data_IF_452090869605
#
_entry.id   IF_452090869605
#
_cell.length_a   1.000
_cell.length_b   1.000
_cell.length_c   1.000
_cell.angle_alpha   90.00
_cell.angle_beta   90.00
_cell.angle_gamma   90.00
#
_symmetry.space_group_name_H-M   'P 1'
#
loop_
_entity.id
_entity.type
_entity.pdbx_description
1 polymer ?
#
# COMPACT_ATOMS: atom_id res chain seq x y z
N UNK A 1 -14.61 0.21 11.02
CA UNK A 1 -15.30 0.78 10.51
C UNK A 1 -16.67 0.45 9.53
N UNK A 2 -17.76 1.00 10.24
CA UNK A 2 -19.36 0.84 9.68
C UNK A 2 -19.09 1.83 8.80
N UNK A 3 -20.09 1.22 7.67
CA UNK A 3 -20.60 2.52 6.91
C UNK A 3 -22.29 2.04 6.62
N UNK A 4 -22.82 3.01 6.97
CA UNK A 4 -24.29 3.14 6.96
C UNK A 4 -24.78 2.07 8.23
N UNK A 5 -23.87 1.89 9.05
CA UNK A 5 -24.60 0.79 10.17
C UNK A 5 -24.58 -0.74 9.62
N UNK A 6 -24.08 -0.93 8.86
CA UNK A 6 -23.40 -2.25 8.21
C UNK A 6 -22.19 -2.54 8.35
N UNK A 7 -22.13 -4.11 8.83
CA UNK A 7 -20.31 -4.40 9.02
C UNK A 7 -19.88 -4.69 8.34
N UNK A 8 -18.79 -4.00 7.37
CA UNK A 8 -18.17 -4.83 6.51
C UNK A 8 -17.80 -5.90 5.71
N UNK A 9 -17.65 -6.67 6.95
CA UNK A 9 -17.21 -7.88 6.70
C UNK A 9 -18.56 -8.66 6.21
N UNK A 10 -19.70 -8.62 6.70
CA UNK A 10 -21.07 -9.04 6.13
C UNK A 10 -21.22 -8.11 4.99
N UNK A 11 -20.75 -7.65 4.54
CA UNK A 11 -20.73 -6.73 3.16
C UNK A 11 -19.89 -7.55 2.43
N UNK A 12 -18.66 -7.95 2.82
CA UNK A 12 -17.71 -8.55 2.04
C UNK A 12 -18.10 -10.06 2.02
N UNK A 13 -18.58 -10.58 2.84
CA UNK A 13 -19.27 -11.93 2.39
C UNK A 13 -20.22 -11.85 1.52
N UNK A 14 -21.26 -11.20 1.53
CA UNK A 14 -22.73 -11.09 0.41
C UNK A 14 -21.84 -10.86 -0.75
N UNK A 15 -20.78 -9.83 -0.96
CA UNK A 15 -20.39 -10.08 -2.21
C UNK A 15 -19.44 -11.40 -2.94
N UNK A 16 -18.82 -11.98 -2.10
CA UNK A 16 -18.25 -12.75 -2.05
C UNK A 16 -19.06 -14.59 -2.44
N UNK A 17 -20.15 -14.28 -2.24
CA UNK A 17 -21.37 -15.49 -2.97
C UNK A 17 -21.43 -14.81 -4.24
N UNK A 18 -21.89 -13.74 -4.25
CA UNK A 18 -22.53 -13.06 -5.77
C UNK A 18 -21.11 -13.29 -6.87
N UNK A 19 -20.00 -13.04 -6.42
CA UNK A 19 -18.78 -13.29 -7.76
C UNK A 19 -18.56 -14.90 -7.53
N UNK A 20 -18.51 -15.81 -6.94
CA UNK A 20 -18.61 -16.75 -7.06
C UNK A 20 -19.27 -17.28 -7.67
N UNK A 21 -20.47 -17.06 -8.15
CA UNK A 21 -21.52 -17.41 -9.31
C UNK A 21 -20.94 -16.76 -10.64
N UNK A 22 -20.47 -15.34 -10.20
CA UNK A 22 -20.29 -15.44 -11.55
C UNK A 22 -18.98 -15.83 -12.23
N UNK A 23 -17.84 -16.10 -11.09
CA UNK A 23 -16.57 -16.59 -11.32
C UNK A 23 -17.13 -18.17 -12.26
N UNK A 24 -18.25 -18.92 -11.75
CA UNK A 24 -18.76 -20.16 -12.26
C UNK A 24 -18.70 -19.88 -13.74
N UNK A 25 -19.62 -18.47 -13.87
CA UNK A 25 -20.58 -18.65 -15.38
C UNK A 25 -19.71 -17.87 -16.10
N UNK A 26 -18.40 -16.86 -16.13
CA UNK A 26 -17.97 -16.31 -16.95
C UNK A 26 -16.66 -16.30 -16.29
N UNK A 27 -15.46 -17.38 -16.39
CA UNK A 27 -14.43 -17.88 -15.92
C UNK A 27 -13.36 -16.92 -16.44
N UNK A 28 -13.20 -16.73 -17.43
CA UNK A 28 -12.44 -15.72 -18.42
C UNK A 28 -12.19 -14.45 -17.38
N UNK A 29 -13.48 -13.80 -17.28
CA UNK A 29 -13.71 -12.50 -16.85
C UNK A 29 -12.78 -12.26 -15.55
N UNK A 30 -12.63 -13.42 -14.48
CA UNK A 30 -11.92 -13.51 -13.65
C UNK A 30 -10.06 -13.77 -13.34
N UNK A 31 -9.30 -13.44 -14.65
CA UNK A 31 -8.49 -13.51 -15.21
C UNK A 31 -7.57 -12.09 -15.11
N UNK A 32 -6.90 -11.36 -13.80
CA UNK A 32 -6.30 -10.48 -13.70
C UNK A 32 -4.99 -10.35 -14.97
N UNK A 33 -4.98 -8.66 -15.67
CA UNK A 33 -3.66 -8.57 -16.18
C UNK A 33 -2.50 -8.31 -15.27
N UNK A 34 -1.67 -8.57 -15.60
CA UNK A 34 0.16 -8.70 -15.19
C UNK A 34 0.29 -7.31 -14.99
N UNK A 35 0.82 -6.99 -14.12
CA UNK A 35 1.52 -5.63 -13.88
C UNK A 35 3.11 -5.52 -13.87
N UNK A 36 3.48 -5.21 -15.14
CA UNK A 36 5.16 -4.64 -15.21
C UNK A 36 5.19 -3.22 -15.34
N UNK A 37 6.28 -3.40 -14.19
CA UNK A 37 6.81 -2.15 -14.20
C UNK A 37 7.86 -1.21 -14.37
N UNK A 38 7.51 -0.98 -16.45
CA UNK A 38 8.24 -0.90 -17.29
C UNK A 38 8.08 0.69 -17.68
N UNK A 39 8.91 1.51 -18.30
CA UNK A 39 8.92 3.06 -18.43
C UNK A 39 7.54 3.33 -18.93
N UNK A 40 6.71 2.94 -19.78
CA UNK A 40 5.44 3.49 -20.66
C UNK A 40 4.44 3.50 -19.06
N UNK A 41 4.21 2.30 -18.00
CA UNK A 41 3.33 2.45 -16.96
C UNK A 41 4.02 3.07 -16.00
N UNK A 42 5.62 3.39 -15.40
CA UNK A 42 5.71 4.04 -14.63
C UNK A 42 5.41 5.90 -14.88
N UNK A 43 5.92 6.06 -16.31
CA UNK A 43 5.48 7.85 -16.72
C UNK A 43 4.24 7.97 -16.64
N UNK A 44 2.94 6.64 -16.90
CA UNK A 44 1.06 7.53 -15.95
C UNK A 44 1.43 8.18 -14.62
N UNK A 45 2.67 7.56 -13.68
CA UNK A 45 2.31 8.15 -12.77
C UNK A 45 3.76 9.15 -12.57
N UNK A 46 4.07 9.53 -13.37
CA UNK A 46 5.18 10.55 -13.56
C UNK A 46 6.78 10.40 -12.92
N UNK A 47 6.89 9.08 -12.93
CA UNK A 47 8.26 8.31 -12.79
C UNK A 47 8.89 8.00 -13.96
N UNK A 48 10.44 8.59 -13.96
CA UNK A 48 11.23 8.13 -14.87
C UNK A 48 12.32 7.79 -14.24
N UNK A 49 12.86 6.46 -14.08
CA UNK A 49 13.88 6.05 -14.08
C UNK A 49 15.15 6.31 -15.02
N UNK A 50 16.10 6.91 -14.75
CA UNK A 50 17.43 6.87 -15.64
C UNK A 50 17.69 5.49 -16.56
N UNK A 51 17.83 4.55 -15.30
CA UNK A 51 18.73 3.31 -16.03
C UNK A 51 17.24 3.02 -16.42
N UNK A 52 17.48 2.18 -17.78
CA UNK A 52 16.47 1.49 -18.69
C UNK A 52 17.03 0.01 -19.18
N UNK A 53 18.04 -0.05 -18.94
CA UNK A 53 18.69 -1.61 -18.85
C UNK A 53 18.65 -2.65 -17.80
N UNK A 54 17.20 -2.34 -16.60
CA UNK A 54 17.62 -3.22 -15.40
C UNK A 54 16.95 -4.75 -15.90
N UNK A 55 17.99 -5.47 -15.05
CA UNK A 55 17.02 -6.83 -15.17
C UNK A 55 15.78 -7.04 -14.67
N UNK A 56 15.09 -8.27 -15.25
CA UNK A 56 13.31 -8.16 -14.48
C UNK A 56 13.66 -8.56 -13.32
N UNK A 57 12.93 -8.22 -12.44
CA UNK A 57 12.87 -8.92 -11.09
C UNK A 57 11.87 -9.03 -10.26
N UNK A 58 11.10 -10.34 -10.47
CA UNK A 58 9.78 -10.85 -9.96
C UNK A 58 9.79 -10.91 -8.31
N UNK A 59 8.81 -10.06 -8.13
CA UNK A 59 8.39 -10.00 -6.56
C UNK A 59 7.54 -10.41 -5.95
N UNK A 60 7.27 -10.92 -4.58
CA UNK A 60 5.99 -11.28 -3.88
C UNK A 60 5.11 -12.63 -4.53
N UNK A 61 6.02 -13.47 -4.85
CA UNK A 61 5.18 -14.64 -5.49
C UNK A 61 4.68 -15.30 -4.27
N UNK A 62 4.95 -15.82 -3.14
CA UNK A 62 4.47 -15.94 -1.68
C UNK A 62 4.73 -15.05 -0.92
N UNK A 63 4.10 -14.58 0.12
CA UNK A 63 4.39 -14.12 1.57
C UNK A 63 5.90 -14.31 1.83
N UNK A 64 6.48 -15.45 2.13
CA UNK A 64 7.91 -15.73 2.46
C UNK A 64 8.94 -14.93 1.28
N UNK A 65 8.94 -14.92 0.50
CA UNK A 65 9.37 -14.28 -0.51
C UNK A 65 9.44 -12.24 0.02
N UNK A 66 8.88 -12.10 0.94
CA UNK A 66 8.86 -10.55 1.07
C UNK A 66 8.19 -10.58 2.96
N UNK A 67 10.14 -10.02 3.61
CA UNK A 67 9.25 -10.14 5.19
C UNK A 67 9.47 -8.43 5.28
N UNK A 68 9.01 -8.38 6.44
CA UNK A 68 8.69 -7.42 6.83
C UNK A 68 8.76 -6.75 8.16
N UNK A 69 10.00 -6.19 9.11
CA UNK A 69 10.35 -6.10 10.44
C UNK A 69 10.27 -4.45 10.73
N UNK A 70 9.22 -4.34 11.84
CA UNK A 70 9.62 -2.94 12.00
C UNK A 70 10.61 -2.38 13.14
N UNK A 71 11.32 -1.20 12.35
CA UNK A 71 12.51 -0.95 13.41
C UNK A 71 11.70 0.17 14.44
N UNK A 72 12.16 -0.21 16.04
CA UNK A 72 11.49 0.37 16.75
C UNK A 72 12.44 1.68 17.34
N UNK A 73 14.03 1.32 17.36
CA UNK A 73 15.32 1.98 17.47
C UNK A 73 16.76 1.69 16.86
N UNK A 74 17.40 2.13 16.81
CA UNK A 74 19.05 1.83 16.34
C UNK A 74 18.96 0.13 17.13
N UNK A 75 19.37 -0.59 15.96
CA UNK A 75 19.75 -2.43 16.53
C UNK A 75 18.28 -2.87 17.44
N UNK A 76 17.16 -2.46 17.20
CA UNK A 76 15.64 -2.99 17.78
C UNK A 76 14.99 -2.69 16.77
N UNK A 77 14.27 -3.76 16.50
CA UNK A 77 13.52 -4.07 15.79
C UNK A 77 12.31 -5.52 16.73
N UNK A 78 11.24 -5.93 15.71
CA UNK A 78 10.21 -6.57 15.68
C UNK A 78 10.44 -7.77 15.11
N UNK A 79 11.45 -8.47 15.22
CA UNK A 79 11.50 -9.56 14.88
C UNK A 79 10.29 -10.82 14.00
N UNK A 80 10.37 -11.55 12.70
CA UNK A 80 9.13 -12.55 12.59
C UNK A 80 9.75 -13.70 13.33
N UNK A 81 10.69 -13.71 13.68
CA UNK A 81 11.27 -15.36 14.15
C UNK A 81 10.33 -15.70 15.66
N UNK A 82 9.74 -16.83 15.41
CA UNK A 82 8.71 -17.55 16.71
C UNK A 82 9.81 -18.29 17.61
N UNK A 83 9.93 -17.27 18.67
CA UNK A 83 9.71 -17.47 20.21
C UNK A 83 8.72 -17.25 21.04
N UNK A 84 8.49 -18.31 21.47
CA UNK A 84 7.04 -18.75 22.72
C UNK A 84 7.61 -18.19 24.16
N UNK A 85 6.79 -17.06 24.30
CA UNK A 85 7.24 -16.33 25.51
C UNK A 85 5.62 -16.24 26.53
N UNK A 86 5.40 -16.99 27.41
CA UNK A 86 3.96 -17.36 27.61
C UNK A 86 3.81 -16.33 28.94
N UNK A 87 4.82 -15.23 29.06
CA UNK A 87 4.56 -14.21 29.69
C UNK A 87 4.85 -12.82 29.79
N UNK A 88 3.85 -11.97 30.82
CA UNK A 88 4.16 -10.27 30.50
C UNK A 88 5.52 -10.00 31.29
N UNK A 89 6.81 -9.22 30.41
CA UNK A 89 7.76 -8.74 31.22
C UNK A 89 7.67 -7.17 31.65
N UNK A 90 8.13 -6.97 32.90
CA UNK A 90 8.18 -5.79 33.23
C UNK A 90 7.23 -5.39 34.67
N UNK A 91 7.01 -4.44 35.37
CA UNK A 91 5.85 -4.14 36.31
C UNK A 91 4.35 -3.61 36.04
N UNK A 92 3.63 -4.00 36.25
CA UNK A 92 1.92 -4.02 35.35
C UNK A 92 1.60 -2.34 35.43
N UNK A 93 1.47 -1.72 34.19
CA UNK A 93 1.00 -0.54 33.78
C UNK A 93 0.08 -0.69 32.56
N UNK A 94 -0.63 0.62 32.17
CA UNK A 94 -1.51 0.70 32.02
C UNK A 94 -1.73 0.13 30.28
N UNK A 95 -1.05 -0.37 29.70
CA UNK A 95 -0.81 -0.87 28.11
C UNK A 95 0.18 -2.14 28.54
N UNK A 96 -0.47 -3.01 27.35
CA UNK A 96 0.52 -4.38 26.79
C UNK A 96 1.05 -3.69 25.98
N UNK A 97 2.06 -3.84 25.92
CA UNK A 97 2.82 -3.91 24.35
C UNK A 97 3.27 -5.44 24.32
N UNK A 98 2.84 -5.82 22.56
CA UNK A 98 3.57 -7.43 22.03
C UNK A 98 4.08 -6.86 20.88
N UNK A 99 5.05 -7.74 20.66
CA UNK A 99 4.84 -7.74 18.99
C UNK A 99 4.27 -8.69 18.23
N UNK A 100 3.11 -8.18 17.06
CA UNK A 100 2.18 -8.77 16.28
C UNK A 100 2.96 -9.35 14.83
N UNK A 101 2.88 -10.77 14.85
CA UNK A 101 3.80 -11.17 13.61
C UNK A 101 2.44 -11.44 12.80
N UNK A 102 2.15 -11.23 11.70
CA UNK A 102 1.19 -11.69 10.51
C UNK A 102 1.36 -11.61 9.40
N UNK A 103 0.50 -12.97 8.21
CA UNK A 103 0.65 -13.10 7.05
C UNK A 103 -0.61 -13.29 6.71
N UNK A 104 -0.96 -12.98 5.29
CA UNK A 104 -2.44 -12.79 4.40
C UNK A 104 -3.41 -12.41 4.97
N UNK A 105 -3.21 -11.00 6.15
CA UNK A 105 -4.48 -10.49 6.91
C UNK A 105 -3.26 -9.04 6.81
N UNK A 106 -4.47 -8.05 6.73
CA UNK A 106 -3.87 -6.22 7.02
C UNK A 106 -4.04 -6.17 8.35
N UNK A 107 -3.05 -5.13 9.02
CA UNK A 107 -2.95 -4.34 10.21
C UNK A 107 -4.55 -4.04 10.96
N UNK A 108 -5.06 -3.59 9.83
CA UNK A 108 -6.34 -3.25 10.24
C UNK A 108 -7.57 -4.25 10.59
N UNK A 109 -7.31 -5.20 9.67
CA UNK A 109 -8.18 -7.05 10.26
C UNK A 109 -7.42 -7.23 11.22
N UNK A 110 -6.26 -7.03 11.69
CA UNK A 110 -5.82 -7.46 13.55
C UNK A 110 -6.30 -6.83 14.38
N UNK A 111 -6.27 -5.73 13.87
CA UNK A 111 -6.87 -4.85 15.09
C UNK A 111 -8.64 -4.75 15.34
N UNK A 112 -9.32 -5.03 14.59
CA UNK A 112 -10.90 -5.42 14.08
C UNK A 112 -10.88 -6.64 14.92
N UNK A 113 -10.10 -8.00 14.84
CA UNK A 113 -10.13 -9.20 15.41
C UNK A 113 -9.97 -8.85 16.87
N UNK A 114 -8.53 -8.39 16.97
CA UNK A 114 -8.48 -7.70 18.57
C UNK A 114 -9.17 -7.21 19.57
N UNK A 115 -10.19 -6.37 18.79
CA UNK A 115 -10.58 -5.33 19.45
C UNK A 115 -12.31 -6.20 19.71
N UNK A 116 -12.57 -7.09 18.86
CA UNK A 116 -14.09 -8.11 18.99
C UNK A 116 -13.37 -9.22 19.98
N UNK A 117 -12.45 -10.29 19.97
CA UNK A 117 -12.23 -11.41 20.76
C UNK A 117 -11.87 -10.36 22.32
N UNK A 118 -11.41 -9.52 22.27
CA UNK A 118 -10.72 -8.64 23.69
C UNK A 118 -11.88 -7.95 24.24
N UNK A 119 -12.73 -7.75 23.25
CA UNK A 119 -14.12 -6.69 23.89
C UNK A 119 -13.66 -5.38 24.43
N UNK A 120 -12.42 -4.81 23.39
CA UNK A 120 -12.22 -3.30 24.05
C UNK A 120 -12.19 -2.31 22.37
N UNK A 121 -12.37 -1.32 22.37
CA UNK A 121 -12.39 -0.46 21.46
C UNK A 121 -11.14 -0.43 20.01
N UNK A 122 -11.38 -0.88 19.15
CA UNK A 122 -10.39 -0.47 18.16
C UNK A 122 -9.27 0.30 18.12
N UNK A 123 -9.46 1.94 18.61
CA UNK A 123 -8.73 2.65 19.03
C UNK A 123 -7.40 2.50 20.78
N UNK A 124 -8.06 1.05 20.96
CA UNK A 124 -7.18 0.83 22.57
C UNK A 124 -6.26 0.19 21.65
N UNK A 125 -6.22 -0.15 20.22
CA UNK A 125 -4.84 -1.09 20.04
C UNK A 125 -4.04 0.02 18.90
N UNK A 126 -3.48 0.22 19.67
CA UNK A 126 -2.20 0.88 19.59
C UNK A 126 -0.83 0.51 17.63
N UNK A 127 -0.87 0.95 17.35
CA UNK A 127 -0.13 0.78 16.12
C UNK A 127 0.70 1.91 15.44
N UNK A 128 2.19 1.67 15.26
CA UNK A 128 2.80 2.64 14.68
C UNK A 128 2.99 2.94 12.85
N UNK A 129 1.77 1.70 12.10
CA UNK A 129 1.90 2.28 10.98
C UNK A 129 1.14 1.11 10.27
N UNK A 130 0.69 0.86 9.39
CA UNK A 130 -0.09 -0.22 8.42
C UNK A 130 0.59 -1.14 7.91
N UNK A 131 1.28 -2.68 7.97
CA UNK A 131 1.82 -3.34 7.27
C UNK A 131 1.49 -4.07 5.97
N UNK A 132 1.57 -4.47 4.83
CA UNK A 132 0.99 -5.13 3.86
C UNK A 132 0.38 -6.45 3.98
N UNK A 133 -0.93 -6.71 3.39
CA UNK A 133 -1.03 -8.17 3.80
C UNK A 133 -0.48 -9.32 2.89
N UNK A 134 0.39 -8.93 2.10
CA UNK A 134 0.76 -9.70 1.14
C UNK A 134 2.58 -10.65 1.70
N UNK A 135 3.11 -9.97 2.73
CA UNK A 135 4.07 -10.25 3.39
C UNK A 135 3.93 -11.09 4.96
N UNK A 136 4.96 -11.64 5.33
CA UNK A 136 5.50 -11.96 6.73
C UNK A 136 5.81 -10.37 7.17
N UNK A 137 4.70 -10.16 8.39
CA UNK A 137 5.22 -9.12 8.59
C UNK A 137 5.29 -8.59 10.35
N UNK A 138 6.37 -7.82 10.92
CA UNK A 138 6.38 -8.31 12.57
C UNK A 138 6.39 -6.82 12.50
N UNK A 139 5.56 -6.33 13.71
CA UNK A 139 5.21 -4.57 14.07
C UNK A 139 4.86 -4.70 15.64
N UNK A 140 5.13 -3.92 16.47
CA UNK A 140 4.64 -3.31 17.67
C UNK A 140 3.26 -3.02 17.42
N UNK A 141 2.86 -3.90 18.69
CA UNK A 141 1.43 -3.09 18.98
C UNK A 141 1.27 -2.92 20.63
N UNK A 142 0.47 -2.12 20.91
CA UNK A 142 0.09 -1.84 21.88
C UNK A 142 -1.03 -2.03 22.90
N UNK A 143 -2.12 -2.50 23.48
CA UNK A 143 -3.18 -2.59 23.72
C UNK A 143 -3.33 -1.62 25.13
N UNK A 144 -4.99 -1.14 25.72
CA UNK A 144 -5.31 -0.73 26.43
C UNK A 144 -6.59 -1.21 27.28
N UNK A 145 -6.98 -1.60 28.52
CA UNK A 145 -8.21 -2.04 28.88
C UNK A 145 -8.07 -3.75 28.78
N UNK A 146 -7.52 -4.38 28.86
CA UNK A 146 -7.26 -5.71 28.32
C UNK A 146 -6.30 -6.51 29.78
N UNK A 147 -7.17 -7.39 30.13
CA UNK A 147 -6.90 -8.44 30.87
C UNK A 147 -5.93 -9.51 30.19
N UNK A 148 -4.82 -9.45 31.12
CA UNK A 148 -3.33 -10.26 30.87
C UNK A 148 -3.47 -11.50 30.01
N UNK A 149 -4.35 -12.51 30.95
CA UNK A 149 -4.94 -13.72 30.42
C UNK A 149 -5.54 -14.02 29.37
N UNK A 150 -6.73 -12.89 28.58
CA UNK A 150 -6.94 -13.12 27.63
C UNK A 150 -5.85 -12.73 26.06
N UNK A 151 -5.48 -11.40 26.57
CA UNK A 151 -4.31 -11.62 25.48
C UNK A 151 -3.17 -13.06 25.18
N UNK A 152 -2.91 -13.18 26.19
CA UNK A 152 -1.71 -14.18 25.86
C UNK A 152 -2.87 -15.59 25.70
N UNK A 153 -3.99 -16.09 25.76
CA UNK A 153 -4.62 -16.98 25.27
C UNK A 153 -5.45 -16.73 23.94
N UNK A 154 -4.79 -15.08 23.55
CA UNK A 154 -6.27 -15.28 21.92
C UNK A 154 -4.83 -15.68 20.76
N UNK A 155 -5.62 -16.76 20.49
CA UNK A 155 -5.18 -17.51 18.67
C UNK A 155 -6.00 -16.99 17.95
N UNK A 156 -5.46 -17.26 16.75
CA UNK A 156 -5.77 -16.49 15.63
C UNK A 156 -4.94 -17.45 14.27
N UNK A 157 -5.28 -17.66 13.03
CA UNK A 157 -4.67 -18.32 12.03
C UNK A 157 -3.70 -17.83 11.57
N UNK A 158 -3.63 -16.71 11.11
CA UNK A 158 -2.90 -15.79 10.15
C UNK A 158 -2.19 -14.77 11.09
N UNK A 159 -2.01 -14.59 12.41
CA UNK A 159 -1.66 -14.02 13.12
C UNK A 159 -1.29 -14.56 14.85
N UNK A 160 -0.08 -13.77 15.29
CA UNK A 160 0.33 -14.54 16.92
C UNK A 160 0.95 -13.20 17.16
N UNK A 161 0.50 -13.11 18.67
CA UNK A 161 1.11 -11.76 19.60
C UNK A 161 2.61 -13.42 20.11
N UNK A 162 3.49 -11.93 20.77
CA UNK A 162 4.79 -12.33 21.75
C UNK A 162 5.63 -11.28 22.02
N UNK A 163 6.58 -11.49 22.67
CA UNK A 163 7.56 -10.51 23.86
C UNK A 163 6.44 -9.35 24.38
N UNK A 164 5.43 -9.88 24.81
CA UNK A 164 4.51 -8.92 25.79
C UNK A 164 5.28 -8.37 27.01
N UNK A 165 4.80 -7.27 27.31
CA UNK A 165 5.31 -6.26 28.27
C UNK A 165 4.70 -5.46 28.47
N UNK A 166 4.52 -4.71 30.15
CA UNK A 166 3.44 -4.08 30.36
C UNK A 166 4.64 -2.76 29.56
N UNK A 167 4.09 -1.62 29.64
CA UNK A 167 4.23 0.10 28.91
C UNK A 167 3.11 0.61 29.78
N UNK A 168 3.91 2.44 30.29
CA UNK A 168 3.42 3.43 30.10
C UNK A 168 3.08 4.58 28.90
N UNK A 169 3.22 3.86 27.64
CA UNK A 169 3.07 4.52 26.33
C UNK A 169 1.83 3.95 24.99
N UNK A 170 1.48 4.40 24.82
CA UNK A 170 -0.02 3.93 23.91
C UNK A 170 0.89 4.42 22.64
N UNK A 171 0.75 3.09 21.46
CA UNK A 171 1.56 3.45 20.45
C UNK A 171 0.68 4.56 19.65
N UNK A 172 1.76 5.67 18.75
CA UNK A 172 1.08 6.00 17.74
C UNK A 172 1.03 5.98 16.23
N UNK A 173 0.66 6.36 15.48
CA UNK A 173 0.66 6.61 13.93
C UNK A 173 2.49 7.50 13.72
N UNK A 174 3.31 6.98 13.13
CA UNK A 174 4.70 7.28 12.68
C UNK A 174 5.47 7.21 14.27
N UNK A 175 4.97 6.82 14.79
CA UNK A 175 6.03 6.45 16.15
C UNK A 175 7.04 4.87 15.81
N UNK A 176 7.47 4.65 14.29
CA UNK A 176 8.42 4.10 13.84
C UNK A 176 9.91 4.52 13.69
N UNK A 177 11.21 4.15 13.10
CA UNK A 177 12.24 4.61 12.67
C UNK A 177 12.09 4.29 11.39
N UNK A 178 11.54 3.00 11.31
CA UNK A 178 11.63 2.27 10.07
C UNK A 178 11.55 0.55 9.58
N UNK A 179 11.48 0.08 8.87
CA UNK A 179 11.38 -1.04 8.10
C UNK A 179 12.45 -1.77 7.68
N UNK A 180 13.02 -3.01 8.26
CA UNK A 180 14.03 -3.96 7.71
C UNK A 180 13.03 -4.39 6.41
N UNK A 181 13.32 -5.00 5.52
CA UNK A 181 12.83 -5.89 4.76
C UNK A 181 14.00 -6.44 3.92
N UNK A 182 12.95 -7.98 4.35
CA UNK A 182 14.58 -9.17 3.71
C UNK A 182 13.38 -9.66 2.36
N UNK A 183 14.19 -9.84 1.00
CA UNK A 183 12.97 -9.70 0.05
C UNK A 183 13.75 -10.83 -0.87
N UNK A 184 12.91 -11.65 -1.82
CA UNK A 184 13.74 -12.74 -2.92
C UNK A 184 13.47 -11.77 -3.68
N UNK A 185 13.92 -11.44 -5.11
CA UNK A 185 13.55 -11.07 -6.34
C UNK A 185 13.79 -12.28 -7.01
N UNK A 186 12.92 -12.39 -7.76
CA UNK A 186 13.70 -13.62 -8.93
C UNK A 186 13.75 -13.08 -10.11
N UNK A 187 14.55 -13.76 -10.65
CA UNK A 187 15.13 -13.33 -12.08
C UNK A 187 15.12 -14.39 -13.22
N UNK A 188 14.96 -14.09 -14.37
CA UNK A 188 14.57 -14.96 -16.05
C UNK A 188 16.16 -15.89 -15.52
N UNK A 189 17.59 -14.82 -15.46
CA UNK A 189 18.77 -15.44 -15.63
C UNK A 189 19.40 -14.93 -14.14
N UNK A 190 20.47 -15.68 -14.12
CA UNK A 190 21.18 -15.49 -13.10
C UNK A 190 22.29 -14.17 -13.03
N UNK A 191 22.03 -13.74 -12.21
CA UNK A 191 22.92 -12.43 -11.55
C UNK A 191 24.17 -12.45 -11.65
N UNK A 192 24.71 -11.12 -12.37
CA UNK A 192 26.30 -11.26 -12.05
C UNK A 192 26.31 -10.43 -10.63
N UNK A 193 27.29 -11.41 -9.83
CA UNK A 193 27.67 -10.95 -8.46
C UNK A 193 28.05 -9.35 -8.31
N UNK A 194 29.58 -9.79 -9.33
CA UNK A 194 30.13 -8.10 -9.39
C UNK A 194 29.03 -7.01 -9.89
N UNK A 195 28.25 -7.25 -10.38
CA UNK A 195 27.58 -5.74 -11.13
C UNK A 195 26.15 -5.57 -9.70
N UNK A 196 25.51 -6.57 -9.36
CA UNK A 196 24.45 -6.65 -7.96
C UNK A 196 25.61 -5.90 -7.16
N UNK A 197 26.87 -6.26 -6.68
CA UNK A 197 27.61 -5.67 -5.70
C UNK A 197 27.78 -3.59 -6.00
N UNK A 198 28.24 -3.75 -7.06
CA UNK A 198 28.73 -2.41 -7.46
C UNK A 198 27.73 -1.45 -7.57
N UNK A 199 26.13 -2.16 -8.25
CA UNK A 199 25.11 -1.24 -7.84
C UNK A 199 24.91 -0.76 -6.54
N UNK A 200 24.84 -1.82 -5.77
CA UNK A 200 24.17 -1.91 -4.25
C UNK A 200 25.14 -0.87 -3.75
N UNK A 201 26.20 -0.88 -3.28
CA UNK A 201 27.58 -0.32 -2.87
C UNK A 201 27.13 1.23 -3.43
N UNK A 202 27.17 1.55 -4.84
CA UNK A 202 26.77 2.92 -5.75
C UNK A 202 25.32 3.44 -4.88
N UNK A 203 24.21 3.02 -4.75
CA UNK A 203 22.84 3.09 -4.38
C UNK A 203 22.93 3.31 -2.63
N UNK A 204 23.80 2.77 -1.96
CA UNK A 204 24.08 2.65 -0.58
C UNK A 204 24.44 4.00 -0.15
N UNK A 205 25.90 4.90 -1.22
CA UNK A 205 26.62 5.85 -1.05
C UNK A 205 25.61 7.15 -1.49
N UNK A 206 24.92 6.93 -2.38
CA UNK A 206 24.02 8.19 -3.24
C UNK A 206 22.67 8.36 -2.73
N UNK A 207 21.72 7.26 -2.28
CA UNK A 207 20.61 7.10 -2.05
C UNK A 207 19.90 6.69 -3.49
N UNK A 208 18.63 6.38 -3.54
CA UNK A 208 18.13 6.33 -4.66
C UNK A 208 16.90 7.29 -4.34
N UNK A 209 15.73 7.89 -5.58
CA UNK A 209 15.03 8.46 -5.72
C UNK A 209 13.72 7.96 -5.19
N UNK A 210 13.29 9.17 -4.53
CA UNK A 210 12.44 8.49 -3.01
C UNK A 210 10.49 9.09 -3.69
N UNK A 211 10.78 8.12 -5.16
CA UNK A 211 9.24 7.91 -5.68
C UNK A 211 8.42 7.60 -5.09
N UNK A 212 7.12 8.47 -4.95
CA UNK A 212 5.40 7.89 -4.35
C UNK A 212 5.74 6.30 -5.49
N UNK A 213 4.93 5.56 -5.12
CA UNK A 213 5.11 4.15 -5.63
C UNK A 213 2.98 4.24 -6.40
N UNK A 214 3.07 3.05 -7.31
CA UNK A 214 1.77 2.70 -7.27
C UNK A 214 0.42 2.58 -6.20
N UNK A 215 0.97 1.85 -4.80
CA UNK A 215 -0.01 2.12 -4.00
C UNK A 215 -0.44 3.38 -3.58
N UNK A 216 0.54 4.46 -3.59
CA UNK A 216 -0.16 5.90 -3.65
C UNK A 216 -1.55 6.53 -4.47
N UNK A 217 -1.65 5.86 -5.43
CA UNK A 217 -1.91 5.91 -6.80
C UNK A 217 -3.40 5.15 -6.98
N UNK A 218 -3.60 4.55 -5.51
CA UNK A 218 -4.82 3.15 -5.94
C UNK A 218 -4.82 2.03 -6.52
N UNK A 219 -5.36 1.51 -6.75
CA UNK A 219 -5.31 0.13 -7.43
C UNK A 219 -5.95 0.08 -8.91
N UNK A 220 -6.16 1.29 -9.41
CA UNK A 220 -7.03 1.77 -10.50
C UNK A 220 -5.90 2.68 -11.45
N UNK A 221 -5.17 3.22 -10.11
CA UNK A 221 -3.96 3.75 -10.93
C UNK A 221 -4.46 5.52 -10.90
N UNK A 222 -6.11 6.07 -11.40
CA UNK A 222 -6.83 7.12 -11.27
C UNK A 222 -6.96 8.12 -10.08
N UNK A 223 -6.39 7.71 -9.24
CA UNK A 223 -6.73 8.19 -8.08
C UNK A 223 -6.13 10.09 -8.48
N UNK A 224 -4.50 10.71 -8.98
CA UNK A 224 -4.24 11.16 -9.14
C UNK A 224 -4.69 12.42 -9.89
N UNK A 225 -5.37 11.50 -11.53
CA UNK A 225 -6.51 12.22 -12.25
C UNK A 225 -8.05 12.91 -11.52
N UNK A 226 -8.60 12.27 -10.66
CA UNK A 226 -9.83 12.41 -10.16
C UNK A 226 -9.36 14.11 -9.32
N UNK A 227 -7.67 13.77 -8.74
CA UNK A 227 -7.69 15.11 -7.89
C UNK A 227 -7.31 15.96 -8.70
N UNK A 228 -6.73 16.11 -10.01
CA UNK A 228 -7.17 16.99 -11.00
C UNK A 228 -8.37 17.54 -11.47
N UNK A 229 -8.99 16.50 -11.87
CA UNK A 229 -10.51 16.57 -12.24
C UNK A 229 -10.74 18.02 -10.85
N UNK A 230 -10.55 17.58 -9.56
CA UNK A 230 -11.36 18.53 -8.40
C UNK A 230 -10.34 19.68 -8.54
N UNK A 231 -9.42 19.87 -8.68
CA UNK A 231 -8.33 21.00 -8.75
C UNK A 231 -8.71 22.11 -9.80
N UNK A 232 -9.56 21.06 -11.02
CA UNK A 232 -9.89 22.41 -11.99
C UNK A 232 -11.05 22.60 -12.04
N UNK A 233 -12.22 22.39 -10.88
CA UNK A 233 -13.19 22.17 -10.85
C UNK A 233 -14.21 21.49 -11.82
N UNK A 234 -13.62 20.37 -12.25
CA UNK A 234 -14.38 19.47 -13.29
C UNK A 234 -14.84 18.60 -12.66
N UNK A 235 -15.62 18.52 -11.53
CA UNK A 235 -16.64 17.81 -10.62
C UNK A 235 -17.15 17.02 -11.63
N UNK A 236 -18.33 17.32 -12.65
CA UNK A 236 -19.03 16.06 -13.56
C UNK A 236 -18.26 15.15 -13.84
N UNK A 237 -16.79 15.17 -14.29
CA UNK A 237 -15.44 14.54 -14.88
C UNK A 237 -15.30 13.57 -13.85
N UNK A 238 -14.28 14.27 -12.77
CA UNK A 238 -14.14 13.46 -12.22
C UNK A 238 -15.44 12.42 -11.06
N UNK A 239 -16.82 13.00 -11.13
CA UNK A 239 -17.20 11.77 -10.93
C UNK A 239 -17.74 10.94 -11.63
N UNK A 240 -17.65 10.97 -12.93
CA UNK A 240 -18.14 10.17 -14.35
C UNK A 240 -17.01 8.47 -14.48
N UNK A 241 -15.52 9.54 -14.21
CA UNK A 241 -14.52 8.76 -13.88
C UNK A 241 -14.32 7.98 -13.39
N UNK A 242 -14.46 8.36 -11.69
CA UNK A 242 -14.50 7.38 -10.54
C UNK A 242 -15.90 6.82 -10.53
N UNK A 243 -17.11 6.82 -10.84
CA UNK A 243 -18.17 5.77 -11.14
C UNK A 243 -17.44 4.72 -12.26
N UNK A 244 -17.28 4.95 -13.65
CA UNK A 244 -17.34 4.26 -14.32
C UNK A 244 -16.13 3.73 -15.34
N UNK A 245 -14.68 4.79 -15.22
CA UNK A 245 -13.55 4.07 -16.03
C UNK A 245 -13.04 2.95 -15.26
N UNK A 246 -12.74 2.00 -16.28
CA UNK A 246 -12.23 0.47 -15.68
C UNK A 246 -10.46 1.36 -14.90
N UNK A 247 -9.90 0.75 -14.14
CA UNK A 247 -7.93 0.95 -13.99
C UNK A 247 -8.03 0.14 -14.79
N UNK A 248 -6.40 -0.01 -15.58
CA UNK A 248 -5.36 -0.36 -16.06
C UNK A 248 -5.17 -1.89 -15.70
N UNK A 249 -5.45 -2.05 -14.56
CA UNK A 249 -5.42 -3.52 -13.68
C UNK A 249 -6.26 -3.99 -13.22
N UNK A 250 -7.60 -3.49 -13.44
CA UNK A 250 -8.97 -4.08 -13.05
C UNK A 250 -9.19 -5.46 -13.63
N UNK A 251 -9.97 -6.45 -12.73
CA UNK A 251 -10.50 -7.81 -13.30
C UNK A 251 -11.24 -7.11 -14.61
N UNK A 252 -11.41 -7.96 -15.50
CA UNK A 252 -11.98 -7.97 -16.68
C UNK A 252 -13.63 -7.58 -16.23
N UNK A 253 -13.97 -8.78 -15.28
CA UNK A 253 -15.24 -8.41 -14.68
C UNK A 253 -15.88 -7.10 -14.23
N UNK A 254 -14.94 -6.61 -13.37
CA UNK A 254 -15.30 -5.44 -12.81
C UNK A 254 -15.34 -4.64 -13.85
N UNK A 255 -14.44 -4.18 -15.44
CA UNK A 255 -14.69 -3.74 -16.24
C UNK A 255 -15.54 -3.44 -16.86
N UNK A 256 -16.64 -4.78 -16.87
CA UNK A 256 -18.27 -4.84 -17.51
C UNK A 256 -18.98 -4.28 -16.74
N UNK A 257 -18.89 -4.11 -15.56
CA UNK A 257 -19.63 -3.68 -14.60
C UNK A 257 -19.44 -2.29 -14.76
N UNK A 258 -18.32 -2.03 -14.82
CA UNK A 258 -18.29 -0.26 -14.86
C UNK A 258 -18.33 0.43 -16.22
N UNK A 259 -18.40 -0.63 -17.43
CA UNK A 259 -19.09 -0.09 -18.89
C UNK A 259 -20.68 -0.14 -18.47
N UNK A 260 -20.81 -0.95 -18.28
CA UNK A 260 -23.10 -1.19 -18.03
C UNK A 260 -23.32 0.24 -17.13
N UNK A 261 -22.17 0.47 -16.03
CA UNK A 261 -22.23 1.48 -15.06
C UNK A 261 -22.78 2.97 -15.53
N UNK A 262 -21.50 2.86 -16.88
CA UNK A 262 -20.93 3.74 -17.90
C UNK A 262 -22.04 4.22 -19.08
N UNK A 263 -22.85 3.27 -19.25
CA UNK A 263 -24.22 3.51 -20.41
C UNK A 263 -25.16 3.86 -19.24
N UNK A 264 -24.99 3.66 -18.11
CA UNK A 264 -26.06 4.53 -17.08
C UNK A 264 -26.14 5.24 -16.35
N UNK A 265 -24.76 6.03 -17.31
CA UNK A 265 -24.67 7.42 -16.23
C UNK A 265 -25.48 8.76 -16.14
N UNK A 266 -25.80 9.23 -15.42
CA UNK A 266 -27.18 10.38 -15.37
C UNK A 266 -28.23 9.21 -14.54
N UNK A 267 -28.30 7.95 -14.46
CA UNK A 267 -29.47 7.34 -14.42
C UNK A 267 -28.79 6.86 -12.97
N UNK A 268 -29.12 7.04 -11.49
CA UNK A 268 -28.34 6.72 -10.54
C UNK A 268 -29.03 5.69 -10.05
N UNK A 269 -30.53 5.49 -10.01
CA UNK A 269 -31.09 4.59 -9.79
C UNK A 269 -30.71 3.05 -10.53
N UNK A 270 -30.49 3.57 -11.96
CA UNK A 270 -30.09 2.12 -12.40
C UNK A 270 -28.64 1.80 -12.51
N UNK A 271 -27.63 2.75 -12.22
CA UNK A 271 -26.33 2.63 -11.77
C UNK A 271 -26.39 1.91 -10.31
N UNK A 272 -27.62 2.25 -9.44
CA UNK A 272 -26.92 1.80 -8.17
C UNK A 272 -27.26 -0.07 -8.23
N UNK A 273 -28.06 -0.30 -8.66
CA UNK A 273 -28.76 -1.58 -9.88
C UNK A 273 -27.28 -2.44 -9.71
N UNK A 274 -26.70 -1.85 -10.91
CA UNK A 274 -25.77 -2.40 -11.30
C UNK A 274 -24.71 -2.90 -9.96
N UNK A 275 -24.41 -1.95 -9.61
CA UNK A 275 -23.48 -1.94 -8.11
C UNK A 275 -23.72 -2.72 -6.87
N UNK A 276 -24.87 -2.69 -6.80
CA UNK A 276 -25.70 -3.40 -5.47
C UNK A 276 -25.37 -4.71 -5.33
N UNK A 277 -24.91 -6.08 -6.26
CA UNK A 277 -24.73 -7.17 -6.40
C UNK A 277 -23.01 -7.28 -5.30
N UNK A 278 -22.50 -5.97 -5.53
CA UNK A 278 -21.30 -6.31 -4.60
C UNK A 278 -20.81 -5.10 -3.93
N UNK A 279 -21.47 -5.00 -2.76
CA UNK A 279 -21.28 -3.62 -1.78
C UNK A 279 -20.44 -3.27 -1.34
N UNK A 280 -19.27 -4.36 -0.94
CA UNK A 280 -18.17 -4.09 -0.30
C UNK A 280 -16.84 -3.54 -1.45
N UNK A 281 -16.75 -3.54 -2.70
CA UNK A 281 -15.97 -3.43 -4.13
C UNK A 281 -16.78 -2.04 -3.94
N UNK A 282 -17.67 -1.93 -4.47
CA UNK A 282 -18.22 -0.42 -4.69
C UNK A 282 -19.11 0.09 -3.49
N UNK A 283 -18.81 -0.04 -2.44
CA UNK A 283 -19.34 0.46 -1.57
C UNK A 283 -19.43 2.15 -1.42
N UNK A 284 -17.90 2.91 -1.47
CA UNK A 284 -18.18 4.49 -1.69
C UNK A 284 -19.02 4.91 -3.54
N UNK A 285 -19.31 4.30 -4.26
CA UNK A 285 -19.83 4.19 -5.62
C UNK A 285 -21.18 4.20 -4.91
N UNK A 286 -22.18 3.75 -3.79
CA UNK A 286 -23.22 3.14 -3.52
C UNK A 286 -23.57 4.55 -2.74
N UNK A 287 -22.79 4.76 -2.06
CA UNK A 287 -22.84 5.98 -1.01
C UNK A 287 -22.77 7.44 -1.48
N UNK A 288 -22.00 7.70 -2.74
CA UNK A 288 -22.18 8.82 -3.59
C UNK A 288 -23.69 8.98 -4.64
N UNK A 289 -23.99 7.36 -5.23
CA UNK A 289 -25.20 7.56 -5.89
C UNK A 289 -26.31 7.63 -4.77
N UNK A 290 -26.48 7.08 -3.16
CA UNK A 290 -27.62 7.88 -2.24
C UNK A 290 -27.39 8.94 -2.47
N UNK A 291 -26.61 9.68 -2.41
CA UNK A 291 -26.81 11.26 -1.95
C UNK A 291 -27.25 12.06 -3.50
N UNK A 292 -26.73 11.33 -4.78
CA UNK A 292 -26.66 11.95 -6.21
C UNK A 292 -28.54 11.84 -6.37
N UNK A 293 -28.95 10.39 -5.39
CA UNK A 293 -30.83 10.27 -5.79
C UNK A 293 -31.15 11.74 -5.55
N UNK A 294 -30.48 12.04 -4.51
CA UNK A 294 -31.69 13.27 -3.67
C UNK A 294 -31.34 15.01 -4.42
N UNK A 295 -29.77 15.18 -4.84
CA UNK A 295 -30.05 16.10 -6.00
C UNK A 295 -29.06 15.75 -6.71
N UNK A 296 -29.63 15.91 -7.91
CA UNK A 296 -29.58 15.25 -9.27
C UNK A 296 -28.27 16.07 -9.84
N UNK A 297 -27.84 17.01 -9.51
CA UNK A 297 -26.23 17.64 -10.29
C UNK A 297 -25.26 18.41 -9.14
N UNK A 298 -25.71 17.63 -7.71
CA UNK A 298 -24.52 18.67 -6.63
C UNK A 298 -24.05 17.14 -6.22
N UNK A 299 -22.65 17.62 -7.17
CA UNK A 299 -21.86 16.67 -7.12
C UNK A 299 -20.91 16.80 -5.75
N UNK A 300 -20.71 18.00 -5.17
CA UNK A 300 -19.57 18.62 -4.15
C UNK A 300 -20.25 17.64 -3.01
N UNK A 301 -21.94 18.12 -2.68
CA UNK A 301 -22.27 17.12 -2.00
C UNK A 301 -22.33 15.84 -1.96
N UNK A 302 -22.23 15.18 -3.21
CA UNK A 302 -21.75 13.40 -3.37
C UNK A 302 -20.39 13.50 -2.63
N UNK A 303 -19.33 13.75 -3.75
CA UNK A 303 -17.60 13.92 -3.46
C UNK A 303 -17.89 14.28 -1.99
N UNK A 304 -18.49 15.32 -0.50
CA UNK A 304 -18.49 15.00 0.70
C UNK A 304 -18.71 14.16 1.63
N UNK A 305 -19.64 13.18 1.15
CA UNK A 305 -19.86 11.68 1.31
C UNK A 305 -18.34 10.88 2.17
N UNK A 306 -17.55 11.18 1.34
CA UNK A 306 -16.11 10.13 1.51
C UNK A 306 -15.18 11.44 1.58
N UNK A 307 -15.06 11.60 2.79
CA UNK A 307 -13.98 12.99 3.07
C UNK A 307 -13.01 12.50 3.04
N UNK A 308 -12.66 11.13 3.08
CA UNK A 308 -10.79 10.45 3.53
C UNK A 308 -10.42 10.00 1.72
N UNK A 309 -11.26 9.02 0.95
CA UNK A 309 -11.34 9.15 -0.47
C UNK A 309 -10.85 10.63 -1.15
N UNK A 310 -11.51 11.51 -0.60
CA UNK A 310 -11.49 13.07 -1.20
C UNK A 310 -10.13 13.28 -0.82
N UNK A 311 -9.81 13.45 0.16
CA UNK A 311 -8.22 13.98 0.92
C UNK A 311 -7.67 13.13 -0.16
N UNK A 312 -7.33 11.37 -0.58
CA UNK A 312 -6.14 10.84 -0.94
C UNK A 312 -6.22 11.27 -2.31
N UNK A 313 -7.17 11.53 -3.34
CA UNK A 313 -7.21 11.94 -4.31
C UNK A 313 -6.40 13.16 -4.93
N UNK A 314 -6.55 14.10 -4.01
CA UNK A 314 -5.77 15.78 -4.20
C UNK A 314 -4.56 15.52 -3.84
N UNK A 315 -4.31 14.51 -2.53
CA UNK A 315 -2.45 14.09 -1.85
C UNK A 315 -1.65 13.26 -3.05
N UNK A 316 -3.45 12.23 -4.16
CA UNK A 316 -2.33 11.50 -4.89
C UNK A 316 -2.15 12.12 -6.32
N UNK A 317 -2.58 13.66 -6.95
CA UNK A 317 -2.22 14.70 -7.61
C UNK A 317 -0.87 15.37 -6.89
N UNK A 318 -0.93 15.43 -5.44
CA UNK A 318 0.28 16.47 -5.28
C UNK A 318 1.83 15.51 -5.31
N UNK A 319 1.39 14.02 -5.19
CA UNK A 319 2.50 13.16 -5.70
C UNK A 319 2.98 12.41 -6.90
N UNK A 320 1.87 12.84 -7.89
CA UNK A 320 2.27 12.73 -8.88
C UNK A 320 3.10 13.90 -9.37
N UNK A 321 2.99 14.78 -9.11
CA UNK A 321 3.47 16.50 -9.15
C UNK A 321 5.01 16.02 -8.87
N UNK A 322 4.79 15.44 -7.12
CA UNK A 322 6.48 15.34 -6.87
C UNK A 322 7.40 14.49 -7.17
N UNK A 323 6.15 13.40 -8.23
CA UNK A 323 7.60 12.46 -8.81
C UNK A 323 7.62 13.32 -10.12
N UNK A 324 6.85 13.89 -11.33
CA UNK A 324 7.57 14.88 -11.98
C UNK A 324 8.84 15.51 -12.05
N UNK A 325 8.42 16.08 -10.31
CA UNK A 325 10.06 17.02 -10.33
C UNK A 325 11.44 16.30 -10.41
N UNK A 326 11.09 15.24 -9.37
CA UNK A 326 11.71 14.10 -8.81
C UNK A 326 12.44 13.32 -10.29
N UNK A 327 11.83 13.12 -11.17
CA UNK A 327 12.15 12.90 -12.66
C UNK A 327 12.88 13.36 -13.06
N UNK A 328 12.39 14.93 -13.36
CA UNK A 328 13.37 15.97 -13.71
C UNK A 328 14.65 16.06 -13.15
N UNK A 329 14.41 16.49 -11.80
CA UNK A 329 15.95 16.53 -11.33
C UNK A 329 16.71 14.85 -11.58
N UNK A 330 16.35 14.09 -11.91
CA UNK A 330 16.79 12.89 -12.63
C UNK A 330 17.90 12.72 -13.86
N UNK A 331 16.59 13.43 -14.13
CA UNK A 331 17.25 13.72 -16.24
C UNK A 331 18.09 14.27 -16.36
N UNK A 332 17.96 15.54 -15.53
CA UNK A 332 18.58 16.73 -15.93
C UNK A 332 19.88 16.97 -14.77
N UNK A 333 20.14 15.81 -13.97
CA UNK A 333 21.12 16.28 -13.34
C UNK A 333 21.70 17.98 -12.10
N UNK A 334 19.90 18.12 -12.03
CA UNK A 334 20.23 19.15 -11.59
C UNK A 334 20.62 19.23 -9.98
N UNK A 335 21.52 20.41 -9.28
CA UNK A 335 21.86 19.84 -8.24
C UNK A 335 21.18 19.56 -7.08
N UNK A 336 21.25 18.71 -6.16
CA UNK A 336 20.55 18.31 -5.42
C UNK A 336 19.50 19.52 -4.26
N UNK A 337 18.68 18.84 -4.50
CA UNK A 337 17.94 20.31 -2.88
C UNK A 337 17.27 18.58 -2.09
N UNK A 338 17.61 18.90 -0.96
CA UNK A 338 18.11 17.55 0.17
C UNK A 338 16.17 17.72 0.18
N UNK A 339 15.38 18.56 0.41
CA UNK A 339 14.45 18.06 0.17
C UNK A 339 12.75 19.43 -0.59
N UNK A 340 11.74 18.61 -1.39
CA UNK A 340 11.58 19.32 -2.21
C UNK A 340 9.78 19.35 -1.08
N UNK A 341 9.25 20.63 -1.36
CA UNK A 341 7.73 20.86 0.01
C UNK A 341 6.69 20.11 -1.40
N UNK A 342 5.45 19.84 -0.64
CA UNK A 342 4.32 19.00 -1.87
C UNK A 342 3.74 20.33 -2.44
N UNK A 343 2.96 19.92 -3.39
CA UNK A 343 1.69 21.19 -4.14
C UNK A 343 1.13 21.59 -3.19
N UNK A 344 0.28 20.71 -2.18
CA UNK A 344 -0.44 21.46 -1.28
C UNK A 344 0.37 22.55 0.29
N UNK A 345 1.70 22.90 -0.01
CA UNK A 345 2.21 23.25 0.34
C UNK A 345 1.90 25.03 0.86
N UNK A 346 2.05 25.06 2.25
CA UNK A 346 1.75 26.45 2.62
C UNK A 346 2.18 27.45 2.03
N UNK A 347 3.73 26.79 2.10
CA UNK A 347 4.72 28.06 1.40
C UNK A 347 4.58 27.97 -0.36
N UNK A 348 4.59 29.72 -0.33
CA UNK A 348 4.58 30.20 -1.48
C UNK A 348 5.48 29.63 -2.62
N UNK A 349 6.70 29.72 -1.93
CA UNK A 349 7.68 28.93 -3.27
C UNK A 349 7.72 27.60 -3.17
N UNK A 350 6.65 26.61 -3.20
CA UNK A 350 6.24 25.49 -3.24
C UNK A 350 5.77 25.32 -4.63
N UNK A 351 4.82 26.31 -4.69
CA UNK A 351 3.64 26.48 -5.79
C UNK A 351 4.61 26.81 -7.03
N UNK A 352 5.19 27.61 -6.98
CA UNK A 352 6.21 28.14 -7.77
C UNK A 352 7.69 26.81 -8.49
N UNK A 353 7.71 25.68 -7.95
CA UNK A 353 7.95 24.78 -8.34
C UNK A 353 7.60 23.90 -9.21
N UNK A 354 6.22 23.82 -9.14
CA UNK A 354 5.47 23.37 -9.72
C UNK A 354 4.48 23.97 -10.68
N UNK A 355 4.63 25.18 -11.16
CA UNK A 355 4.09 26.30 -11.75
C UNK A 355 3.78 25.26 -13.45
N UNK A 356 5.07 25.11 -13.71
CA UNK A 356 4.96 24.55 -15.46
C UNK A 356 3.77 23.48 -15.46
N UNK A 357 3.99 22.88 -14.77
CA UNK A 357 2.92 21.91 -14.57
C UNK A 357 1.70 21.92 -14.06
N UNK A 358 1.63 22.87 -12.91
CA UNK A 358 -0.03 23.24 -13.00
C UNK A 358 -0.62 23.67 -13.89
N UNK A 359 0.43 24.87 -15.00
CA UNK A 359 -0.04 25.19 -16.42
C UNK A 359 -0.59 24.84 -17.23
N UNK A 360 0.30 23.43 -17.66
CA UNK A 360 -0.02 22.62 -18.22
C UNK A 360 -1.48 21.45 -18.26
N UNK A 361 -1.36 21.60 -16.99
CA UNK A 361 -2.68 21.13 -16.27
C UNK A 361 -3.47 21.86 -15.99
N UNK A 362 -3.30 23.07 -16.83
CA UNK A 362 -4.83 24.08 -16.32
C UNK A 362 -5.50 24.25 -14.85
N UNK A 363 -4.33 24.07 -14.09
CA UNK A 363 -4.67 24.32 -12.46
C UNK A 363 -3.91 25.69 -12.40
N UNK A 364 -5.19 26.65 -11.84
CA UNK A 364 -4.82 28.17 -11.68
C UNK A 364 -3.20 27.36 -10.50
N UNK A 365 -2.57 28.88 -10.12
CA UNK A 365 -1.75 28.85 -8.86
C UNK A 365 -2.04 29.14 -7.58
N UNK A 366 -3.19 29.81 -7.38
CA UNK A 366 -4.29 29.88 -6.33
C UNK A 366 -4.94 28.82 -5.99
N UNK A 367 -5.33 27.46 -6.87
CA UNK A 367 -6.30 26.59 -6.18
C UNK A 367 -6.55 26.18 -5.04
N UNK A 368 -6.06 26.50 -4.40
CA UNK A 368 -6.89 26.75 -2.41
C UNK A 368 -8.07 27.19 -2.77
N UNK A 369 -8.39 28.28 -3.64
CA UNK A 369 -9.86 28.43 -3.85
C UNK A 369 -10.91 27.76 -4.26
N UNK A 370 -10.15 26.69 -5.50
CA UNK A 370 -11.24 25.18 -5.57
C UNK A 370 -11.32 24.48 -5.07
N UNK A 371 -10.37 24.39 -3.59
CA UNK A 371 -10.70 23.16 -2.65
C UNK A 371 -11.52 24.02 -1.34
N UNK A 372 -11.78 25.28 -1.43
CA UNK A 372 -12.50 26.03 -0.42
C UNK A 372 -14.25 25.13 -0.02
N UNK A 373 -14.76 24.81 -1.01
CA UNK A 373 -15.77 23.36 -1.15
C UNK A 373 -15.63 22.27 -0.17
N UNK A 374 -14.33 21.57 -0.46
CA UNK A 374 -13.69 20.81 0.64
C UNK A 374 -12.73 20.97 2.05
N UNK A 375 -12.98 21.58 2.47
CA UNK A 375 -12.61 21.91 3.90
C UNK A 375 -11.61 21.05 5.25
N UNK A 376 -12.41 20.20 4.58
CA UNK A 376 -11.48 18.96 5.02
C UNK A 376 -10.29 18.49 4.76
N UNK A 377 -9.59 19.01 3.65
CA UNK A 377 -8.44 18.75 3.09
C UNK A 377 -7.80 20.21 3.66
N UNK A 378 -6.88 19.92 4.33
CA UNK A 378 -5.85 20.42 5.04
C UNK A 378 -4.68 20.72 4.23
N UNK A 379 -3.90 22.27 4.46
CA UNK A 379 -2.48 22.45 3.81
C UNK A 379 -1.83 22.84 5.11
N UNK A 380 -0.42 22.01 4.70
CA UNK A 380 -0.05 22.31 5.47
C UNK A 380 2.06 22.47 5.10
N UNK A 381 3.29 22.14 5.39
CA UNK A 381 4.16 22.01 4.70
C UNK A 381 4.92 20.48 4.85
N UNK A 382 4.62 20.03 4.25
CA UNK A 382 5.42 18.43 4.34
C UNK A 382 6.19 18.70 2.77
N UNK A 383 7.51 18.34 3.48
CA UNK A 383 8.77 17.85 3.10
C UNK A 383 8.96 16.87 2.55
N UNK A 384 9.43 16.14 0.93
CA UNK A 384 9.45 14.93 0.55
C UNK A 384 11.22 14.80 0.74
N UNK A 385 11.98 14.32 0.94
CA UNK A 385 13.43 13.66 0.57
C UNK A 385 13.37 13.63 -0.38
N UNK A 386 14.47 14.26 -1.21
CA UNK A 386 14.56 14.13 -2.90
C UNK A 386 15.31 12.08 -3.04
N UNK A 387 16.14 12.20 -1.98
CA UNK A 387 16.57 10.97 -2.33
C UNK A 387 16.67 10.25 -0.88
N UNK A 388 16.72 8.72 -0.95
CA UNK A 388 16.43 7.82 0.10
C UNK A 388 17.63 7.44 0.61
N UNK A 389 18.42 7.13 1.73
CA UNK A 389 19.51 6.13 1.86
C UNK A 389 19.48 5.21 2.60
N UNK A 390 19.72 3.60 1.67
CA UNK A 390 19.32 2.70 2.23
C UNK A 390 20.32 1.80 2.89
N UNK A 391 20.34 1.19 3.81
CA UNK A 391 21.17 0.72 4.69
C UNK A 391 21.10 -0.79 4.23
N UNK A 392 22.03 -1.36 3.36
CA UNK A 392 22.06 -2.86 3.24
C UNK A 392 22.47 -3.22 4.29
N UNK A 393 21.95 -4.27 4.91
CA UNK A 393 22.25 -5.49 5.93
C UNK A 393 23.12 -6.48 5.14
N UNK A 394 22.46 -7.66 4.42
CA UNK A 394 23.20 -8.35 3.54
C UNK A 394 22.54 -8.90 2.23
N UNK A 395 23.24 -9.83 1.45
CA UNK A 395 22.72 -10.13 0.61
C UNK A 395 23.21 -11.32 -0.41
N UNK A 396 22.91 -12.13 -0.97
CA UNK A 396 23.01 -12.94 -1.77
C UNK A 396 22.65 -13.42 -2.80
N UNK A 397 23.31 -13.44 -4.03
CA UNK A 397 22.87 -14.31 -5.20
C UNK A 397 22.77 -15.51 -5.80
N UNK A 398 21.76 -15.80 -5.59
CA UNK A 398 21.38 -17.64 -6.33
C UNK A 398 21.09 -17.59 -7.40
N UNK A 399 20.58 -19.09 -8.14
CA UNK A 399 20.77 -18.99 -9.49
C UNK A 399 19.51 -18.42 -10.00
N UNK A 400 18.10 -18.73 -9.05
CA UNK A 400 17.17 -17.91 -9.38
C UNK A 400 16.54 -17.14 -9.07
N UNK A 401 17.75 -15.89 -8.54
CA UNK A 401 17.74 -14.70 -8.40
C UNK A 401 18.20 -13.82 -7.15
N UNK A 402 17.99 -12.94 -6.72
CA UNK A 402 18.77 -12.42 -5.08
C UNK A 402 17.68 -12.26 -3.81
N UNK A 403 18.58 -13.17 -2.72
CA UNK A 403 18.21 -12.63 -1.72
C UNK A 403 18.42 -11.06 -1.46
N UNK A 404 17.77 -10.49 -0.31
CA UNK A 404 18.70 -9.03 -0.17
C UNK A 404 18.00 -8.68 1.30
N UNK A 405 18.54 -8.41 1.99
CA UNK A 405 18.05 -7.69 3.55
C UNK A 405 18.43 -6.30 3.59
N UNK A 406 17.42 -5.28 3.83
CA UNK A 406 18.30 -4.21 3.87
C UNK A 406 17.14 -3.22 4.54
N UNK A 407 17.40 -1.60 5.31
CA UNK A 407 16.96 -1.15 5.89
C UNK A 407 16.29 0.28 5.16
N UNK A 408 14.96 0.57 5.01
CA UNK A 408 14.76 2.12 5.07
C UNK A 408 13.62 2.60 6.08
N UNK A 409 14.30 4.04 5.84
CA UNK A 409 13.17 4.98 7.15
C UNK A 409 12.06 5.07 6.86
N UNK A 410 11.11 5.32 7.81
CA UNK A 410 9.60 5.55 7.52
C UNK A 410 9.21 6.68 6.11
N UNK A 411 7.86 5.87 5.68
CA UNK A 411 7.52 6.87 4.28
C UNK A 411 8.28 6.62 3.09
N UNK A 412 9.57 5.50 3.42
CA UNK A 412 9.88 5.29 2.14
C UNK A 412 9.27 3.81 1.49
N UNK A 413 9.23 3.32 0.09
CA UNK A 413 9.21 2.03 -0.39
C UNK A 413 9.89 0.94 -0.82
N UNK A 414 9.74 -0.01 -0.21
CA UNK A 414 10.76 -0.92 -0.79
C UNK A 414 10.40 -1.40 -2.37
N UNK A 415 9.87 -1.03 -3.01
CA UNK A 415 9.19 -1.41 -4.53
C UNK A 415 10.00 -0.01 -5.03
N UNK A 416 10.40 1.56 -4.42
CA UNK A 416 10.89 2.39 -4.86
C UNK A 416 12.43 2.01 -4.90
N UNK A 417 12.79 1.16 -3.83
CA UNK A 417 14.39 1.03 -3.81
C UNK A 417 14.60 0.06 -4.94
N UNK A 418 13.87 -1.25 -4.94
CA UNK A 418 13.93 -2.31 -6.01
C UNK A 418 14.23 -2.02 -7.18
N UNK A 419 13.28 -0.75 -7.49
CA UNK A 419 12.76 -0.43 -9.03
C UNK A 419 14.43 0.52 -9.70
N UNK A 420 15.05 0.89 -8.52
CA UNK A 420 16.36 1.34 -9.42
C UNK A 420 17.79 0.28 -9.42
N UNK A 421 17.46 -1.29 -9.38
CA UNK A 421 17.71 -2.07 -9.37
C UNK A 421 17.49 -3.32 -10.22
N UNK A 422 16.06 -2.98 -10.61
CA UNK A 422 15.22 -4.15 -11.48
C UNK A 422 14.09 -3.83 -11.58
N UNK A 423 13.80 -3.89 -12.92
CA UNK A 423 12.24 -3.41 -13.46
C UNK A 423 11.57 -4.44 -13.33
N UNK A 424 10.71 -3.99 -11.99
CA UNK A 424 9.34 -4.97 -11.23
C UNK A 424 8.58 -5.66 -11.85
N UNK A 425 8.46 -6.73 -11.43
CA UNK A 425 7.33 -7.40 -11.94
C UNK A 425 6.21 -8.08 -10.70
N UNK A 426 4.99 -7.99 -11.08
CA UNK A 426 4.03 -8.92 -10.28
C UNK A 426 3.33 -9.15 -11.25
N UNK A 427 3.18 -10.53 -11.39
CA UNK A 427 2.34 -11.24 -12.71
C UNK A 427 1.02 -12.11 -11.93
N UNK A 428 0.06 -11.66 -12.88
CA UNK A 428 -1.06 -13.10 -13.49
C UNK A 428 -1.17 -13.25 -14.72
N UNK A 429 -1.24 -15.03 -15.42
CA UNK A 429 -0.43 -15.65 -14.69
C UNK A 429 1.35 -15.43 -14.44
N UNK A 430 1.87 -16.81 -13.89
CA UNK A 430 3.27 -16.38 -13.69
C UNK A 430 3.95 -17.03 -14.88
N UNK A 431 4.72 -16.04 -15.36
CA UNK A 431 5.69 -16.32 -15.99
C UNK A 431 6.37 -18.10 -16.23
N UNK A 432 6.63 -18.64 -17.75
CA UNK A 432 7.02 -19.67 -17.44
C UNK A 432 8.26 -19.89 -16.77
N UNK A 433 9.12 -18.72 -16.81
CA UNK A 433 10.64 -18.75 -16.02
C UNK A 433 10.28 -18.93 -14.87
N UNK A 434 9.94 -18.13 -14.40
CA UNK A 434 9.32 -17.59 -12.69
C UNK A 434 9.18 -19.24 -12.02
N UNK A 435 10.28 -19.59 -11.38
CA UNK A 435 10.38 -20.50 -10.32
C UNK A 435 9.97 -20.79 -8.69
N UNK A 436 9.33 -21.94 -8.95
CA UNK A 436 8.19 -21.75 -7.45
C UNK A 436 9.00 -22.09 -6.19
N UNK A 437 10.55 -22.21 -6.59
CA UNK A 437 11.26 -22.79 -5.17
C UNK A 437 11.62 -21.90 -4.19
N UNK A 438 10.73 -22.10 -2.82
CA UNK A 438 10.79 -21.44 -1.66
C UNK A 438 11.77 -21.38 -1.21
N UNK A 439 12.64 -20.09 -0.26
CA UNK A 439 13.47 -20.31 0.47
C UNK A 439 13.62 -19.38 1.73
N UNK A 440 14.07 -20.52 2.98
CA UNK A 440 14.46 -19.59 4.03
C UNK A 440 15.53 -18.30 4.04
N UNK A 441 14.76 -17.22 3.71
CA UNK A 441 15.61 -16.37 3.23
C UNK A 441 16.51 -15.67 4.61
N UNK A 442 16.35 -16.06 5.92
CA UNK A 442 16.93 -15.48 7.44
C UNK A 442 18.22 -16.58 6.87
N UNK A 443 18.14 -18.42 6.80
CA UNK A 443 18.82 -19.44 6.66
C UNK A 443 19.33 -18.62 5.72
N UNK A 444 19.04 -18.32 4.17
CA UNK A 444 20.19 -17.83 2.85
C UNK A 444 21.01 -16.90 3.30
N UNK A 445 20.27 -15.57 4.19
CA UNK A 445 21.28 -14.71 4.64
C UNK A 445 22.40 -15.01 6.13
N UNK A 446 22.15 -15.93 6.57
CA UNK A 446 22.96 -15.83 7.90
C UNK A 446 21.93 -14.60 8.41
N UNK A 447 21.12 -15.01 8.86
CA UNK A 447 20.13 -13.94 10.10
C UNK A 447 19.12 -14.58 10.87
N UNK A 448 19.19 -15.82 11.21
CA UNK A 448 18.18 -16.60 11.75
C UNK A 448 17.62 -17.57 10.84
N UNK A 449 16.36 -18.18 11.12
CA UNK A 449 15.67 -19.07 10.90
C UNK A 449 14.38 -18.81 10.74
N UNK A 450 13.66 -19.13 9.50
CA UNK A 450 12.04 -18.89 9.43
C UNK A 450 11.45 -20.29 9.74
N UNK A 451 12.00 -21.55 9.85
CA UNK A 451 11.63 -22.94 10.16
C UNK A 451 9.83 -22.72 11.25
N UNK A 452 10.19 -22.35 12.36
CA UNK A 452 8.91 -22.15 13.28
C UNK A 452 7.94 -20.92 12.41
N UNK A 453 8.33 -20.25 12.17
CA UNK A 453 7.26 -19.41 11.16
C UNK A 453 6.44 -20.01 10.03
N UNK A 454 7.33 -20.81 9.24
CA UNK A 454 6.52 -21.74 8.60
C UNK A 454 5.60 -22.59 9.02
N UNK A 455 6.10 -23.12 9.69
CA UNK A 455 5.14 -24.18 10.39
C UNK A 455 3.85 -23.44 11.62
N UNK A 456 4.14 -22.66 11.80
CA UNK A 456 3.24 -21.78 12.42
C UNK A 456 1.80 -21.28 11.30
N UNK A 457 2.64 -20.88 10.22
CA UNK A 457 1.80 -20.12 9.39
C UNK A 457 1.48 -21.22 8.47
N UNK A 458 1.78 -22.97 8.01
CA UNK A 458 1.44 -23.50 7.49
C UNK A 458 -0.04 -23.28 5.98
N UNK A 459 -0.91 -23.53 7.35
CA UNK A 459 -2.42 -23.40 6.71
C UNK A 459 -2.92 -22.21 6.51
N UNK A 460 -2.07 -20.76 6.27
CA UNK A 460 -2.22 -19.58 6.18
C UNK A 460 -2.16 -18.90 5.35
N UNK A 461 -0.46 -19.41 4.74
CA UNK A 461 0.34 -19.16 3.14
C UNK A 461 -0.15 -19.86 1.96
N UNK A 462 -1.36 -18.85 1.92
CA UNK A 462 -1.54 -19.09 0.35
C UNK A 462 -0.89 -18.37 -0.78
N UNK A 463 -0.35 -18.95 -1.77
CA UNK A 463 -0.08 -18.35 -2.87
C UNK A 463 -0.35 -17.65 -4.04
N UNK A 464 0.38 -16.70 -4.50
CA UNK A 464 -0.72 -15.82 -5.22
C UNK A 464 -1.75 -16.12 -6.17
N UNK A 465 -1.04 -17.55 -6.77
CA UNK A 465 -1.51 -18.63 -7.50
C UNK A 465 -3.46 -18.98 -7.03
N UNK A 466 -3.36 -19.30 -5.83
CA UNK A 466 -4.53 -19.93 -4.99
C UNK A 466 -5.43 -18.86 -4.39
N UNK A 467 -4.86 -17.59 -4.45
CA UNK A 467 -6.02 -16.95 -4.32
C UNK A 467 -6.77 -16.62 -5.49
N UNK A 468 -8.06 -16.54 -5.53
CA UNK A 468 -9.40 -16.36 -6.54
C UNK A 468 -9.61 -15.10 -6.16
N UNK A 469 -9.67 -14.41 -5.50
CA UNK A 469 -10.09 -12.89 -5.03
C UNK A 469 -9.09 -11.94 -4.61
#
# INVERSE_FOLDING_TARGET
>A
MELNGQDTFSLWKKEQEALSEQLVQYPELFKKKSRIDNLGVLKKIGIVIPDDNLPQGFIKLSPLDFIVEEIISDNNYASVEYQSSDNIQGAATPFIAADLVKVGISTLEVIKDLSSNLKIKERQVGSAGIKDAEAITAQTITMSGVKPEAVLAHKAINFFLRNFRYTSEHIKTGGLWGNRFIIFIRTERELQEDQIKEKLEQISKVGFWNYYWFQRFGNRTLTHWWGLCLLQGKYEKALRSYLCDPGEFDLPFFVSVRQAAAGAFGKWNEMKKIYSPYPYTFRYELQMLDSLREFRSDYVSAFRTMPDQIKLWVYAYTSYLANKVLSLMAIKHIGFQEFIPLALSSNPGAKQLYKTFLEKDKIPLDFQRSLRRFDFIRFGDPKLPTKVKVKIQKYKVLPEGLAISFDLPKGSYATTFLAHIFTLIEYKPLPSWVKKQTYDLKEVLNMGTLKSVFDRFKGAIVSKEDKIF
#
